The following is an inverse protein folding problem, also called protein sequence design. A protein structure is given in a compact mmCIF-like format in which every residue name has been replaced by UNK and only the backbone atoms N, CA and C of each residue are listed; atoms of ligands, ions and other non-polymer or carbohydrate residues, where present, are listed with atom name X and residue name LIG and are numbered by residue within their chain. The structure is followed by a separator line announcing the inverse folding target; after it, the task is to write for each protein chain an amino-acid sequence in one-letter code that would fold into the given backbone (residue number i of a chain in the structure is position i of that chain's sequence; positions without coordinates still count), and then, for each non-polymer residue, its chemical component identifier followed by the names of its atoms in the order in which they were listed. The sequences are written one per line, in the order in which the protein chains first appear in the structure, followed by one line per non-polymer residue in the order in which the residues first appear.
data_IF_433779642892
#
_entry.id   IF_433779642892
#
_cell.length_a   1.000
_cell.length_b   1.000
_cell.length_c   1.000
_cell.angle_alpha   90.00
_cell.angle_beta   90.00
_cell.angle_gamma   90.00
#
_symmetry.space_group_name_H-M   'P 1'
#
loop_
_entity.id
_entity.type
_entity.pdbx_description
1 polymer ?
#
# COMPACT_ATOMS: atom_id res chain seq x y z
N UNK A 1 10.26 -2.57 8.87
CA UNK A 1 11.89 -3.20 9.22
C UNK A 1 12.12 -4.30 9.40
N UNK A 2 11.80 -5.66 10.21
CA UNK A 2 11.87 -6.64 10.39
C UNK A 2 11.90 -7.99 9.02
N UNK A 3 11.07 -7.89 8.76
CA UNK A 3 11.04 -8.31 6.91
C UNK A 3 11.74 -7.81 6.13
N UNK A 4 11.86 -6.54 5.27
CA UNK A 4 13.01 -6.46 4.60
C UNK A 4 14.35 -6.99 5.02
N UNK A 5 14.52 -6.74 6.30
CA UNK A 5 15.68 -7.44 7.07
C UNK A 5 16.57 -9.21 6.73
N UNK A 6 15.16 -9.67 6.55
CA UNK A 6 15.25 -11.27 6.38
C UNK A 6 14.75 -11.33 4.69
N UNK A 7 14.55 -10.49 4.10
CA UNK A 7 14.38 -10.68 2.55
C UNK A 7 13.10 -11.22 2.44
N UNK A 8 11.83 -10.85 3.43
CA UNK A 8 10.71 -11.21 3.70
C UNK A 8 9.68 -10.17 3.14
N UNK A 9 8.52 -10.44 2.30
CA UNK A 9 7.47 -9.74 1.90
C UNK A 9 6.27 -9.16 3.04
N UNK A 10 6.30 -8.02 2.88
CA UNK A 10 5.14 -7.49 3.76
C UNK A 10 3.56 -6.80 3.17
N UNK A 11 2.50 -7.06 3.22
CA UNK A 11 1.43 -7.08 2.99
C UNK A 11 0.66 -6.23 3.55
N UNK A 12 0.15 -5.31 4.02
CA UNK A 12 -0.80 -4.38 4.58
C UNK A 12 -2.14 -4.86 4.18
N UNK A 13 -3.18 -5.29 5.25
CA UNK A 13 -4.15 -6.17 4.88
C UNK A 13 -5.26 -4.89 4.71
N UNK A 14 -6.56 -4.97 4.40
CA UNK A 14 -7.41 -4.03 4.42
C UNK A 14 -8.53 -4.94 4.87
N UNK A 15 -8.99 -4.33 6.12
CA UNK A 15 -9.89 -4.64 7.61
C UNK A 15 -11.46 -4.35 6.73
N UNK A 16 -11.76 -3.64 7.84
CA UNK A 16 -13.25 -2.72 7.78
C UNK A 16 -13.39 -1.28 6.39
N UNK A 17 -14.53 -1.34 6.21
CA UNK A 17 -15.19 -0.35 5.01
C UNK A 17 -14.25 1.03 5.53
N UNK A 18 -14.91 1.60 6.86
CA UNK A 18 -14.59 2.83 7.63
C UNK A 18 -13.06 3.37 8.05
N UNK A 19 -12.07 1.90 8.02
CA UNK A 19 -10.42 2.00 7.68
C UNK A 19 -9.96 2.16 6.03
N UNK A 20 -10.72 1.84 5.65
CA UNK A 20 -9.87 1.87 4.34
C UNK A 20 -9.51 2.98 3.85
N UNK A 21 -9.54 4.19 3.93
CA UNK A 21 -9.30 5.71 3.25
C UNK A 21 -8.08 5.56 4.52
N UNK A 22 -8.08 6.08 5.92
CA UNK A 22 -6.72 6.02 6.97
C UNK A 22 -5.94 4.68 6.31
N UNK A 23 -6.23 3.27 5.64
CA UNK A 23 -5.23 2.79 5.47
C UNK A 23 -4.42 2.73 4.05
N UNK A 24 -5.24 3.19 3.08
CA UNK A 24 -4.92 3.35 1.99
C UNK A 24 -3.54 4.69 2.18
N UNK A 25 -4.07 5.70 3.18
CA UNK A 25 -3.25 6.58 3.21
C UNK A 25 -2.10 6.43 3.95
N UNK A 26 -2.18 5.81 5.05
CA UNK A 26 -1.11 5.15 6.23
C UNK A 26 -0.12 4.36 5.09
N UNK A 27 -0.34 3.29 4.13
CA UNK A 27 0.33 2.63 3.46
C UNK A 27 1.33 3.73 2.02
N UNK A 28 0.47 4.89 1.98
CA UNK A 28 1.44 5.16 1.18
C UNK A 28 2.23 6.39 1.71
N UNK A 29 2.11 7.23 2.70
CA UNK A 29 2.99 8.15 3.64
C UNK A 29 4.18 6.96 4.16
N UNK A 30 3.91 5.94 3.99
CA UNK A 30 5.44 4.95 4.88
C UNK A 30 5.99 4.36 3.91
N UNK A 31 4.65 3.88 2.67
CA UNK A 31 6.02 3.64 1.64
C UNK A 31 7.37 4.64 1.00
N UNK A 32 6.66 5.87 1.59
CA UNK A 32 8.03 7.24 0.44
C UNK A 32 8.96 7.10 1.66
N UNK A 33 8.99 6.66 3.06
CA UNK A 33 9.75 7.02 3.88
C UNK A 33 11.24 6.46 3.29
N UNK A 34 12.49 6.78 3.89
CA UNK A 34 13.59 6.48 3.47
C UNK A 34 13.61 5.24 3.41
N UNK A 35 13.36 4.71 5.01
CA UNK A 35 13.78 3.05 4.93
C UNK A 35 12.94 2.14 4.25
N UNK A 36 11.88 2.70 3.21
CA UNK A 36 11.26 1.88 2.43
C UNK A 36 10.72 2.33 1.20
N UNK A 37 11.19 3.42 0.55
CA UNK A 37 10.89 3.94 -0.62
C UNK A 37 10.96 2.59 -1.85
N UNK A 38 12.60 1.99 -1.55
CA UNK A 38 13.24 1.42 -2.40
C UNK A 38 12.71 -0.59 -2.27
N UNK A 39 11.85 -0.22 -1.29
CA UNK A 39 11.31 -1.65 -0.92
C UNK A 39 10.80 -2.21 -1.88
N UNK A 40 10.33 -3.13 -3.13
CA UNK A 40 9.84 -3.72 -4.16
C UNK A 40 8.80 -4.25 -3.11
N UNK A 41 9.14 -5.42 -2.20
CA UNK A 41 8.28 -6.21 -1.65
C UNK A 41 7.08 -6.20 -0.32
N UNK A 42 6.44 -4.58 -0.48
CA UNK A 42 5.70 -3.75 0.36
C UNK A 42 4.76 -3.43 -0.88
N UNK A 43 3.63 -4.50 -0.18
CA UNK A 43 1.89 -4.27 -0.85
C UNK A 43 0.92 -3.75 0.42
N UNK A 44 -0.14 -3.75 -0.65
CA UNK A 44 -1.22 -3.19 0.00
C UNK A 44 -2.51 -4.35 -0.19
N UNK A 45 -3.36 -5.18 0.48
CA UNK A 45 -4.46 -5.78 -0.42
C UNK A 45 -6.00 -4.46 -0.59
N UNK A 46 -6.20 -5.00 -1.55
CA UNK A 46 -7.40 -4.39 -2.01
C UNK A 46 -8.50 -5.39 -2.50
N UNK A 47 -10.41 -4.55 -2.01
CA UNK A 47 -11.40 -5.26 -1.47
C UNK A 47 -12.21 -5.29 -2.94
N UNK A 48 -11.93 -6.07 -3.62
CA UNK A 48 -12.58 -6.09 -5.41
C UNK A 48 -13.77 -6.22 -4.80
N UNK A 49 -14.75 -6.24 -4.41
CA UNK A 49 -16.53 -6.43 -4.08
C UNK A 49 -16.65 -5.02 -3.57
N UNK A 50 -15.83 -4.02 -3.82
CA UNK A 50 -16.39 -2.59 -3.27
C UNK A 50 -16.53 -1.99 -4.54
N UNK A 51 -17.27 -0.97 -5.04
CA UNK A 51 -17.79 -0.49 -6.38
C UNK A 51 -16.48 0.58 -6.64
N UNK A 52 -15.92 1.26 -5.30
CA UNK A 52 -15.01 2.12 -6.07
C UNK A 52 -13.53 1.71 -6.10
N UNK A 53 -13.21 0.08 -5.52
CA UNK A 53 -11.75 -0.69 -5.36
C UNK A 53 -11.14 -0.70 -7.10
N UNK A 54 -11.96 -0.03 -7.99
CA UNK A 54 -11.35 0.06 -9.43
C UNK A 54 -10.54 2.06 -9.50
N UNK A 55 -11.46 2.32 -8.75
CA UNK A 55 -10.77 3.87 -8.17
C UNK A 55 -9.17 4.23 -7.66
N UNK A 56 -9.53 3.47 -6.11
CA UNK A 56 -8.71 3.02 -5.61
C UNK A 56 -7.32 2.84 -6.14
N UNK A 57 -7.42 1.59 -6.85
CA UNK A 57 -6.62 1.09 -7.88
C UNK A 57 -5.68 1.74 -8.81
N UNK A 58 -6.43 2.35 -9.45
CA UNK A 58 -5.60 4.09 -10.36
C UNK A 58 -5.37 5.03 -10.07
N UNK A 59 -5.79 5.29 -8.61
CA UNK A 59 -4.59 6.38 -7.86
C UNK A 59 -3.69 5.60 -7.08
N UNK A 60 -3.82 4.54 -6.66
CA UNK A 60 -2.38 3.65 -6.61
C UNK A 60 -1.29 3.36 -7.44
N UNK A 61 -1.86 3.14 -8.58
CA UNK A 61 -1.24 3.11 -9.71
C UNK A 61 -0.48 4.50 -10.24
N UNK A 62 -0.79 5.37 -10.41
CA UNK A 62 -0.65 6.29 -10.75
C UNK A 62 0.40 7.34 -9.63
N UNK A 63 0.12 7.20 -8.09
CA UNK A 63 1.05 7.22 -6.64
C UNK A 63 2.41 6.71 -6.97
N UNK A 64 2.09 5.21 -7.72
CA UNK A 64 3.23 4.57 -7.22
C UNK A 64 4.33 4.85 -8.74
N UNK A 65 3.85 5.51 -9.68
CA UNK A 65 4.30 5.92 -11.02
C UNK A 65 5.31 7.38 -10.18
N UNK A 66 4.52 7.89 -9.58
CA UNK A 66 5.08 9.35 -9.00
C UNK A 66 6.21 8.83 -7.74
N UNK A 67 6.40 7.33 -7.19
CA UNK A 67 7.08 7.26 -6.12
C UNK A 67 8.77 7.15 -6.49
N UNK A 68 9.12 6.77 -7.47
CA UNK A 68 10.14 6.21 -8.50
C UNK A 68 11.12 7.23 -7.82
#
# INVERSE_FOLDING_TARGET
QHARRLGASACFDMEHYDLKAITLRTFRELAVEPEFHDWPDLGIALQAYLRETVNDLDALIEWAGQRA
#
